data_IF_820709644543
#
_entry.id   IF_820709644543
#
_cell.length_a   1.000
_cell.length_b   1.000
_cell.length_c   1.000
_cell.angle_alpha   90.00
_cell.angle_beta   90.00
_cell.angle_gamma   90.00
#
_symmetry.space_group_name_H-M   'P 1'
#
loop_
_entity.id
_entity.type
_entity.pdbx_description
1 polymer ?
#
# COMPACT_ATOMS: atom_id res chain seq x y z
N UNK A 1 -14.22 -0.90 11.69
CA UNK A 1 -13.48 -2.06 11.37
C UNK A 1 -13.11 -2.97 12.68
N UNK A 2 -13.24 -4.25 12.53
CA UNK A 2 -13.37 -4.85 13.84
C UNK A 2 -12.21 -5.08 14.22
N UNK A 3 -11.88 -5.19 16.12
CA UNK A 3 -11.03 -4.99 16.27
C UNK A 3 -9.55 -6.18 15.92
N UNK A 4 -9.74 -7.23 15.46
CA UNK A 4 -8.78 -8.51 15.27
C UNK A 4 -8.52 -7.85 13.61
N UNK A 5 -8.89 -6.88 13.22
CA UNK A 5 -8.09 -6.34 11.30
C UNK A 5 -6.62 -6.24 11.55
N UNK A 6 -6.51 -5.22 12.61
CA UNK A 6 -5.26 -5.00 13.08
C UNK A 6 -4.51 -6.34 13.78
N UNK A 7 -4.89 -6.92 14.44
CA UNK A 7 -4.13 -8.16 14.75
C UNK A 7 -3.63 -8.42 14.23
N UNK A 8 -4.63 -9.08 13.22
CA UNK A 8 -4.13 -9.83 11.99
C UNK A 8 -3.32 -9.11 11.08
N UNK A 9 -3.06 -7.85 10.95
CA UNK A 9 -2.04 -7.10 10.14
C UNK A 9 -0.77 -7.35 10.81
N UNK A 10 -0.54 -7.15 12.26
CA UNK A 10 0.61 -7.38 12.60
C UNK A 10 1.42 -8.67 12.70
N UNK A 11 0.00 -9.60 13.02
CA UNK A 11 0.65 -10.69 12.74
C UNK A 11 1.32 -11.49 11.36
N UNK A 12 0.70 -11.01 10.26
CA UNK A 12 1.01 -11.07 8.99
C UNK A 12 2.24 -10.32 9.00
N UNK A 13 2.52 -8.73 9.33
CA UNK A 13 4.02 -8.48 9.19
C UNK A 13 4.87 -8.84 10.02
N UNK A 14 4.72 -9.90 11.31
CA UNK A 14 5.48 -10.41 11.98
C UNK A 14 6.21 -11.35 10.76
N UNK A 15 5.23 -12.50 9.97
CA UNK A 15 5.89 -13.58 9.60
C UNK A 15 7.03 -13.14 8.48
N UNK A 16 6.57 -12.16 7.53
CA UNK A 16 7.38 -12.02 6.64
C UNK A 16 7.55 -10.37 6.72
N UNK A 17 8.28 -9.17 6.13
CA UNK A 17 7.92 -7.78 6.16
C UNK A 17 7.09 -7.53 4.70
N UNK A 18 6.01 -7.26 4.99
CA UNK A 18 5.52 -6.21 4.11
C UNK A 18 6.16 -5.16 3.07
N UNK A 19 7.55 -5.06 3.33
CA UNK A 19 8.01 -4.15 2.23
C UNK A 19 8.67 -4.81 1.00
N UNK A 20 8.05 -4.25 0.33
CA UNK A 20 7.91 -4.27 -1.28
C UNK A 20 9.04 -3.84 -2.23
N UNK A 21 9.90 -3.18 -1.62
CA UNK A 21 10.95 -2.62 -2.60
C UNK A 21 10.88 -0.80 -2.53
N UNK A 22 11.79 -0.16 -2.92
CA UNK A 22 11.98 1.01 -3.29
C UNK A 22 10.99 1.71 -1.84
N UNK A 23 11.36 1.81 -1.12
CA UNK A 23 10.58 2.46 0.28
C UNK A 23 9.20 2.07 0.42
N UNK A 24 8.85 0.94 0.06
CA UNK A 24 7.06 1.19 -0.18
C UNK A 24 6.45 -0.18 0.88
N UNK A 25 5.72 0.09 1.44
CA UNK A 25 5.12 -1.12 2.36
C UNK A 25 3.65 -1.21 1.91
N UNK A 26 3.27 -2.51 2.11
CA UNK A 26 2.31 -2.81 1.80
C UNK A 26 1.63 -3.80 2.73
N UNK A 27 0.89 -3.06 3.85
CA UNK A 27 0.44 -4.33 5.05
C UNK A 27 -0.72 -4.61 4.54
N UNK A 28 -1.03 -5.77 4.90
CA UNK A 28 -2.43 -6.18 4.94
C UNK A 28 -2.78 -7.18 5.81
N UNK A 29 -3.87 -7.99 5.80
CA UNK A 29 -4.38 -9.09 6.89
C UNK A 29 -3.86 -10.39 6.41
N UNK A 30 -3.80 -11.18 7.16
CA UNK A 30 -3.64 -12.92 6.77
C UNK A 30 -4.60 -13.18 5.94
N UNK A 31 -6.39 -12.59 6.86
CA UNK A 31 -6.92 -12.96 6.28
C UNK A 31 -8.31 -12.23 5.64
N UNK A 32 -9.54 -12.34 4.87
CA UNK A 32 -10.34 -11.28 4.38
C UNK A 32 -11.32 -10.88 5.08
N UNK A 33 -10.42 -9.91 6.20
CA UNK A 33 -11.42 -9.80 7.37
C UNK A 33 -12.07 -8.52 7.21
N UNK A 34 -12.17 -7.69 6.20
CA UNK A 34 -12.38 -5.88 5.75
C UNK A 34 -13.71 -6.30 5.37
N UNK A 35 -14.71 -5.60 5.94
CA UNK A 35 -15.85 -5.24 5.46
C UNK A 35 -16.49 -4.44 3.96
N UNK A 36 -15.23 -3.86 3.27
CA UNK A 36 -14.91 -3.11 2.44
C UNK A 36 -13.44 -3.13 1.96
N UNK A 37 -13.47 -3.38 0.47
CA UNK A 37 -11.94 -3.02 -0.16
C UNK A 37 -11.95 -1.77 -0.03
N UNK A 38 -10.80 -1.29 0.76
CA UNK A 38 -9.93 0.11 0.71
C UNK A 38 -8.29 -0.24 0.96
N UNK A 39 -8.05 1.23 0.17
CA UNK A 39 -6.43 1.06 0.17
C UNK A 39 -6.14 2.28 1.29
N UNK A 40 -5.55 2.26 2.18
CA UNK A 40 -5.26 3.76 3.08
C UNK A 40 -3.90 3.82 2.86
N UNK A 41 -3.79 5.20 2.00
CA UNK A 41 -2.32 5.68 1.94
C UNK A 41 -1.79 6.60 3.17
N UNK A 42 -0.36 6.04 3.23
CA UNK A 42 0.30 6.94 3.87
C UNK A 42 1.68 7.88 3.27
N UNK A 43 1.94 8.71 2.96
CA UNK A 43 2.99 9.50 2.99
C UNK A 43 3.73 9.66 4.12
N UNK A 44 4.98 9.60 4.14
CA UNK A 44 6.23 9.71 5.51
C UNK A 44 7.33 10.36 5.28
N UNK A 45 7.18 11.61 4.59
CA UNK A 45 8.59 12.28 3.82
C UNK A 45 10.13 12.07 4.59
N UNK A 46 9.64 11.98 6.17
CA UNK A 46 10.52 11.56 6.91
C UNK A 46 11.13 10.08 7.11
N UNK A 47 10.56 9.40 6.47
CA UNK A 47 10.30 8.35 6.40
C UNK A 47 10.15 7.11 7.80
N UNK A 48 9.40 5.89 7.48
CA UNK A 48 9.45 4.82 9.28
C UNK A 48 10.15 4.08 8.87
N UNK A 49 10.86 3.43 10.43
CA UNK A 49 11.12 2.10 10.15
C UNK A 49 10.67 1.18 10.13
N UNK A 50 10.83 0.32 9.32
CA UNK A 50 10.10 -0.97 8.84
C UNK A 50 11.24 -2.00 8.87
N UNK A 51 10.90 -2.42 10.01
CA UNK A 51 12.32 -3.99 10.03
C UNK A 51 13.78 -3.28 9.67
N UNK A 52 14.30 -4.05 8.81
CA UNK A 52 15.92 -3.38 8.20
C UNK A 52 15.90 -2.30 7.39
N UNK A 53 15.06 -1.90 7.26
CA UNK A 53 14.53 -1.06 5.83
C UNK A 53 13.51 0.21 6.35
N UNK A 54 13.54 1.57 5.46
CA UNK A 54 12.86 2.40 5.51
C UNK A 54 11.75 2.60 4.54
N UNK A 55 10.00 2.60 5.38
CA UNK A 55 9.39 3.05 4.84
C UNK A 55 9.07 4.44 4.22
N UNK A 56 8.60 4.95 2.97
CA UNK A 56 7.97 6.68 2.79
C UNK A 56 6.68 6.51 2.58
N UNK A 57 5.88 5.34 1.41
CA UNK A 57 4.70 5.57 1.15
C UNK A 57 4.09 3.76 1.52
N UNK A 58 3.50 4.00 2.68
CA UNK A 58 2.71 2.87 2.93
C UNK A 58 1.20 2.74 2.17
N UNK A 59 0.95 1.52 1.86
CA UNK A 59 -0.21 1.25 1.17
C UNK A 59 -0.96 0.58 2.39
N UNK A 60 -2.04 0.48 3.50
CA UNK A 60 -2.59 -0.61 4.23
C UNK A 60 -3.99 -1.01 3.07
N UNK A 61 -3.59 -2.54 2.80
CA UNK A 61 -4.42 -2.53 2.28
C UNK A 61 -6.01 -3.22 2.63
N UNK A 62 -7.30 -2.99 3.16
CA UNK A 62 -8.25 -3.84 3.44
C UNK A 62 -9.13 -4.69 2.56
N UNK A 63 -9.14 -5.73 2.29
CA UNK A 63 -9.86 -6.11 1.35
C UNK A 63 -10.83 -6.98 1.47
N UNK A 64 -12.00 -6.74 1.07
CA UNK A 64 -13.09 -7.70 1.64
C UNK A 64 -13.01 -9.02 0.84
N UNK A 65 -13.96 -10.00 1.44
CA UNK A 65 -13.78 -11.07 1.25
C UNK A 65 -14.51 -11.41 -0.54
N UNK A 66 -15.65 -10.59 -0.63
CA UNK A 66 -16.74 -10.40 -1.97
C UNK A 66 -15.89 -9.45 -3.46
N UNK A 67 -14.64 -8.71 -2.69
CA UNK A 67 -14.60 -8.02 -3.71
C UNK A 67 -12.71 -8.79 -3.66
N UNK A 68 -12.05 -9.41 -3.59
CA UNK A 68 -11.03 -10.27 -3.56
C UNK A 68 -10.77 -10.11 -5.23
N UNK A 69 -11.05 -10.64 -5.99
CA UNK A 69 -10.51 -10.86 -7.18
C UNK A 69 -10.09 -9.25 -7.57
N UNK A 70 -11.49 -8.41 -7.55
CA UNK A 70 -11.25 -7.24 -7.95
C UNK A 70 -10.13 -6.32 -7.32
N UNK A 71 -9.80 -6.94 -6.17
CA UNK A 71 -8.89 -6.29 -5.39
C UNK A 71 -7.32 -7.13 -6.14
N UNK A 72 -7.07 -7.75 -6.65
CA UNK A 72 -5.88 -8.49 -7.08
C UNK A 72 -5.27 -7.60 -7.93
N UNK A 73 -6.19 -7.04 -8.55
CA UNK A 73 -5.47 -5.77 -9.71
C UNK A 73 -4.84 -4.41 -9.00
N UNK A 74 -5.14 -4.18 -7.63
CA UNK A 74 -4.46 -3.19 -6.99
C UNK A 74 -2.74 -3.59 -6.99
N UNK A 75 -2.58 -4.56 -6.95
CA UNK A 75 -1.19 -5.03 -6.62
C UNK A 75 -0.08 -4.78 -7.91
N UNK A 76 -1.14 -4.89 -8.94
CA UNK A 76 -0.56 -4.67 -10.58
C UNK A 76 0.14 -2.88 -10.59
N UNK A 77 -1.10 -2.35 -9.97
CA UNK A 77 -0.87 -0.95 -9.59
C UNK A 77 0.37 -0.64 -8.69
N UNK A 78 0.68 -1.23 -7.57
CA UNK A 78 1.86 -1.16 -6.95
C UNK A 78 3.35 -1.56 -7.52
N UNK A 79 3.23 -2.68 -8.60
CA UNK A 79 4.35 -2.85 -9.20
C UNK A 79 4.53 -2.15 -10.30
N UNK A 80 3.24 -1.48 -11.11
CA UNK A 80 3.59 -0.33 -11.60
C UNK A 80 4.55 0.87 -11.36
N UNK A 81 4.17 1.08 -10.00
CA UNK A 81 5.24 2.61 -9.33
C UNK A 81 6.51 2.13 -9.18
N UNK A 82 6.96 0.68 -8.99
CA UNK A 82 8.06 0.35 -8.72
C UNK A 82 8.80 0.21 -9.92
N UNK A 83 8.29 0.04 -10.97
CA UNK A 83 8.72 -0.26 -12.54
C UNK A 83 8.76 1.04 -13.13
N UNK A 84 8.36 2.03 -12.96
CA UNK A 84 8.20 3.61 -13.44
C UNK A 84 8.85 4.11 -12.70
N UNK A 85 9.27 3.93 -11.30
CA UNK A 85 10.17 4.89 -10.25
C UNK A 85 9.64 5.74 -10.16
N UNK A 86 8.19 5.38 -9.78
CA UNK A 86 7.15 6.70 -9.24
C UNK A 86 7.26 7.18 -8.13
N UNK A 87 7.89 6.65 -6.90
CA UNK A 87 8.11 6.85 -6.11
C UNK A 87 8.85 8.10 -5.46
N UNK A 88 9.64 8.89 -6.11
CA UNK A 88 10.20 10.10 -5.37
C UNK A 88 8.59 11.29 -6.16
N UNK A 89 8.37 10.66 -6.94
CA UNK A 89 7.02 11.84 -7.32
C UNK A 89 5.40 11.24 -6.40
N UNK A 90 5.40 10.61 -5.89
CA UNK A 90 4.42 9.95 -5.07
C UNK A 90 4.83 10.87 -3.62
N UNK A 91 6.22 10.99 -3.00
CA UNK A 91 6.28 11.03 -1.86
C UNK A 91 6.98 12.60 -1.98
N UNK A 92 6.46 13.40 -2.90
CA UNK A 92 6.71 15.15 -3.12
C UNK A 92 5.40 15.12 -3.16
N UNK A 93 4.32 14.68 -3.50
CA UNK A 93 2.39 14.92 -3.17
C UNK A 93 2.51 15.36 -1.75
N UNK A 94 2.11 16.54 -1.52
CA UNK A 94 1.76 17.60 -0.52
C UNK A 94 0.54 17.54 -0.10
N UNK A 95 -0.30 16.93 -0.93
CA UNK A 95 -2.19 16.23 -0.82
C UNK A 95 -2.51 14.96 -1.29
N UNK A 96 -3.68 14.68 -1.71
CA UNK A 96 -4.04 13.86 -1.84
C UNK A 96 -4.70 13.48 -3.39
N UNK A 97 -4.83 15.29 -3.95
CA UNK A 97 -5.11 15.44 -5.60
C UNK A 97 -3.81 15.26 -5.87
N UNK A 98 -2.83 15.89 -5.88
CA UNK A 98 -1.57 15.77 -6.24
C UNK A 98 -0.95 13.98 -5.75
N UNK A 99 -0.76 13.82 -4.98
CA UNK A 99 -0.58 11.68 -5.22
C UNK A 99 -1.98 11.31 -6.28
N UNK A 100 -3.10 11.33 -6.29
CA UNK A 100 -3.84 10.98 -7.74
C UNK A 100 -3.50 10.98 -8.76
N UNK A 101 -3.19 12.50 -9.07
CA UNK A 101 -2.70 12.75 -10.35
C UNK A 101 -1.51 12.01 -10.91
N UNK A 102 -0.47 12.01 -9.76
CA UNK A 102 0.55 11.04 -10.05
C UNK A 102 0.68 9.32 -10.53
N UNK A 103 -0.41 9.33 -9.09
CA UNK A 103 -0.90 7.82 -9.49
C UNK A 103 -1.32 7.52 -10.72
N UNK A 104 -2.43 7.96 -11.47
CA UNK A 104 -3.28 7.85 -12.80
C UNK A 104 -2.22 8.32 -13.50
N UNK A 105 -1.37 8.98 -13.75
CA UNK A 105 -0.50 9.17 -14.88
C UNK A 105 0.57 7.78 -14.95
N UNK A 106 1.13 7.46 -13.91
CA UNK A 106 1.58 6.12 -13.58
C UNK A 106 0.93 4.99 -14.28
N UNK A 107 -0.70 5.08 -14.12
CA UNK A 107 -1.03 3.34 -14.55
C UNK A 107 -1.71 3.92 -15.92
N UNK A 108 -1.97 4.97 -16.14
CA UNK A 108 -2.42 5.31 -17.77
C UNK A 108 -1.48 5.20 -19.25
N UNK A 109 -0.17 4.83 -18.67
CA UNK A 109 0.64 4.37 -19.89
C UNK A 109 0.68 3.01 -20.22
N UNK A 110 -0.39 2.57 -19.58
CA UNK A 110 -0.97 1.08 -20.48
C UNK A 110 -2.25 1.26 -21.36
#
# INVERSE_FOLDING_TARGET
MDAEFLDSVVEREAIVSTMLGDSIALPHALGLLAKKTVVYTVLAPQGIVWGDETAHVIFLLAISKSEYEEAMAIYDIFVTFLRERAMTRLCASQNFAEFKAVAMECVSRF
#
